data_IF_136570822052
#
_entry.id   IF_136570822052
#
_cell.length_a   1.000
_cell.length_b   1.000
_cell.length_c   1.000
_cell.angle_alpha   90.00
_cell.angle_beta   90.00
_cell.angle_gamma   90.00
#
_symmetry.space_group_name_H-M   'P 1'
#
loop_
_entity.id
_entity.type
_entity.pdbx_description
1 polymer ?
#
# COMPACT_ATOMS: atom_id res chain seq x y z
N UNK A 1 -30.84 -23.75 55.94
CA UNK A 1 -30.06 -22.43 55.37
C UNK A 1 -29.72 -23.54 53.56
N UNK A 2 -30.80 -23.34 53.27
CA UNK A 2 -30.97 -22.23 52.19
C UNK A 2 -29.63 -22.14 51.34
N UNK A 3 -29.76 -22.64 49.93
CA UNK A 3 -28.57 -22.32 48.87
C UNK A 3 -28.93 -23.14 47.64
N UNK A 4 -29.36 -22.66 46.38
CA UNK A 4 -30.02 -23.58 45.27
C UNK A 4 -28.92 -22.73 44.29
N UNK A 5 -28.32 -23.56 43.45
CA UNK A 5 -27.63 -23.56 41.91
C UNK A 5 -27.52 -22.30 41.72
N UNK A 6 -26.37 -21.99 40.33
CA UNK A 6 -26.19 -22.20 39.41
C UNK A 6 -24.32 -21.80 38.90
N UNK A 7 -24.23 -22.75 37.71
CA UNK A 7 -23.41 -22.44 36.69
C UNK A 7 -24.08 -21.00 35.53
N UNK A 8 -22.56 -20.10 35.01
CA UNK A 8 -22.57 -20.02 33.77
C UNK A 8 -22.29 -17.79 33.97
N UNK A 9 -20.94 -17.44 33.65
CA UNK A 9 -20.83 -15.98 32.87
C UNK A 9 -19.71 -16.31 32.38
N UNK A 10 -19.45 -16.23 31.19
CA UNK A 10 -20.05 -16.01 30.08
C UNK A 10 -19.98 -14.60 29.97
N UNK A 11 -18.34 -14.16 28.81
CA UNK A 11 -17.94 -13.81 27.53
C UNK A 11 -18.90 -11.85 28.02
N UNK A 12 -18.23 -11.40 28.50
CA UNK A 12 -18.60 -9.37 28.42
C UNK A 12 -17.99 -9.71 27.17
N UNK A 13 -18.02 -8.62 26.01
CA UNK A 13 -18.17 -8.32 25.07
C UNK A 13 -19.35 -7.48 24.13
N UNK A 14 -19.69 -6.35 25.12
CA UNK A 14 -20.71 -5.89 24.70
C UNK A 14 -20.27 -4.45 23.37
N UNK A 15 -20.40 -5.02 22.23
CA UNK A 15 -19.66 -4.51 20.86
C UNK A 15 -21.51 -3.79 20.78
N UNK A 16 -21.09 -2.30 20.66
CA UNK A 16 -22.36 -1.53 20.62
C UNK A 16 -23.09 -1.84 18.99
N UNK A 17 -23.99 -2.59 18.64
CA UNK A 17 -24.55 -2.18 17.12
C UNK A 17 -24.96 -1.26 16.67
N UNK A 18 -25.41 0.00 17.59
CA UNK A 18 -25.84 1.02 16.86
C UNK A 18 -24.65 1.94 16.16
N UNK A 19 -23.34 2.01 16.73
CA UNK A 19 -22.46 2.86 16.14
C UNK A 19 -22.01 2.81 14.88
N UNK A 20 -21.83 1.01 14.16
CA UNK A 20 -21.45 0.68 13.46
C UNK A 20 -22.75 0.76 12.53
N UNK A 21 -24.25 0.34 12.54
CA UNK A 21 -24.84 1.05 11.80
C UNK A 21 -25.09 2.40 11.62
N UNK A 22 -24.65 3.72 12.23
CA UNK A 22 -24.70 4.95 11.75
C UNK A 22 -23.91 5.16 10.92
N UNK A 23 -22.57 4.78 11.17
CA UNK A 23 -21.45 4.91 9.82
C UNK A 23 -21.35 4.34 8.55
N UNK A 24 -22.28 3.34 8.79
CA UNK A 24 -22.79 2.40 7.65
C UNK A 24 -24.06 3.00 6.51
N UNK A 25 -24.72 3.92 7.74
CA UNK A 25 -25.56 4.60 6.39
C UNK A 25 -25.13 6.03 6.50
N UNK A 26 -24.44 6.92 6.97
CA UNK A 26 -23.58 8.13 6.58
C UNK A 26 -22.82 7.80 5.30
N UNK A 27 -21.69 6.34 5.09
CA UNK A 27 -21.68 5.89 3.61
C UNK A 27 -22.21 5.79 2.29
N UNK A 28 -23.45 5.19 2.36
CA UNK A 28 -24.32 5.04 1.53
C UNK A 28 -25.05 6.13 1.90
N UNK A 29 -25.21 7.64 1.80
CA UNK A 29 -25.26 8.93 1.79
C UNK A 29 -24.56 9.75 1.06
N UNK A 30 -23.63 9.20 0.73
CA UNK A 30 -22.16 10.22 0.06
C UNK A 30 -22.40 10.30 -1.26
N UNK A 31 -22.52 9.01 -2.25
CA UNK A 31 -22.00 8.17 -2.89
C UNK A 31 -23.51 8.33 -4.67
N UNK A 32 -22.84 8.03 -5.52
CA UNK A 32 -23.77 7.79 -6.97
C UNK A 32 -25.52 7.25 -6.36
N UNK A 33 -24.95 6.78 -5.64
CA UNK A 33 -26.13 5.61 -5.14
C UNK A 33 -27.39 6.66 -4.70
N UNK A 34 -27.32 7.70 -3.73
CA UNK A 34 -28.42 8.91 -3.95
C UNK A 34 -28.67 8.77 -4.74
N UNK A 35 -28.38 9.19 -6.05
CA UNK A 35 -29.08 9.24 -6.96
C UNK A 35 -29.84 8.33 -7.79
N UNK A 36 -29.38 7.42 -7.66
CA UNK A 36 -30.37 6.20 -7.38
C UNK A 36 -31.91 5.63 -7.16
N UNK A 37 -31.16 5.99 -5.73
CA UNK A 37 -32.40 5.56 -4.70
C UNK A 37 -33.42 7.23 -5.04
N UNK A 38 -32.93 8.25 -5.39
CA UNK A 38 -33.35 9.31 -5.31
C UNK A 38 -34.63 9.24 -6.35
N UNK A 39 -34.13 8.64 -7.99
CA UNK A 39 -34.61 8.39 -9.21
C UNK A 39 -35.51 7.46 -9.09
N UNK A 40 -35.89 6.33 -8.34
CA UNK A 40 -36.28 5.22 -8.19
C UNK A 40 -37.75 5.45 -7.14
N UNK A 41 -37.13 7.09 -6.26
CA UNK A 41 -38.40 7.39 -5.40
C UNK A 41 -38.98 8.35 -6.32
N UNK A 42 -38.57 8.83 -7.09
CA UNK A 42 -39.07 10.16 -8.25
C UNK A 42 -40.05 9.58 -8.95
N UNK A 43 -39.40 8.59 -9.77
CA UNK A 43 -40.15 7.20 -10.56
C UNK A 43 -41.26 6.53 -9.91
N UNK A 44 -41.38 6.55 -8.88
CA UNK A 44 -42.35 5.54 -7.79
C UNK A 44 -43.65 6.98 -7.98
N UNK A 45 -43.14 7.46 -7.49
CA UNK A 45 -44.11 9.12 -7.03
C UNK A 45 -44.97 9.67 -8.39
N UNK A 46 -44.30 9.68 -9.41
CA UNK A 46 -44.58 10.06 -10.73
C UNK A 46 -45.22 8.42 -11.34
N UNK A 47 -45.14 7.52 -11.59
CA UNK A 47 -45.74 6.52 -11.59
C UNK A 47 -47.16 6.41 -10.82
N UNK A 48 -47.28 6.53 -9.23
CA UNK A 48 -48.37 6.75 -8.49
C UNK A 48 -49.20 7.83 -8.87
N UNK A 49 -49.14 8.79 -9.51
CA UNK A 49 -49.80 10.49 -9.49
C UNK A 49 -50.00 9.71 -10.80
N UNK A 50 -49.70 9.11 -11.50
CA UNK A 50 -50.07 9.09 -12.79
C UNK A 50 -51.52 7.82 -12.73
N UNK A 51 -50.95 7.11 -12.10
CA UNK A 51 -52.51 6.45 -11.79
C UNK A 51 -53.58 6.71 -11.12
N UNK A 52 -53.67 7.51 -9.96
CA UNK A 52 -54.61 8.38 -9.82
C UNK A 52 -55.48 9.08 -10.74
N UNK A 53 -54.69 10.00 -11.36
CA UNK A 53 -54.99 10.75 -12.22
C UNK A 53 -55.65 9.78 -13.56
N UNK A 54 -55.42 8.59 -13.99
CA UNK A 54 -55.66 7.50 -15.00
C UNK A 54 -57.44 6.65 -13.97
N UNK A 55 -57.18 6.50 -13.16
CA UNK A 55 -58.15 6.10 -12.45
C UNK A 55 -59.52 6.78 -12.10
N UNK A 56 -59.45 8.14 -11.86
CA UNK A 56 -60.11 9.67 -12.14
C UNK A 56 -60.75 9.30 -13.67
N UNK A 57 -60.14 9.31 -14.61
CA UNK A 57 -59.83 9.21 -16.22
C UNK A 57 -61.43 8.00 -16.80
N UNK A 58 -61.81 6.76 -15.78
CA UNK A 58 -62.40 5.54 -15.89
C UNK A 58 -61.61 5.21 -17.17
N UNK A 59 -60.45 4.92 -16.86
CA UNK A 59 -59.80 3.56 -18.15
C UNK A 59 -59.33 2.50 -16.96
N UNK A 60 -59.63 1.32 -17.63
CA UNK A 60 -59.01 0.13 -17.13
C UNK A 60 -57.82 -0.56 -16.72
N UNK A 61 -57.39 -0.32 -15.37
CA UNK A 61 -56.12 -0.44 -14.77
C UNK A 61 -55.29 -1.91 -15.05
N UNK A 62 -56.04 -2.59 -15.84
CA UNK A 62 -54.93 -4.31 -15.40
C UNK A 62 -53.97 -4.37 -15.70
N UNK A 63 -52.89 -3.44 -16.20
CA UNK A 63 -52.15 -3.73 -16.02
C UNK A 63 -51.06 -3.52 -14.50
N UNK A 64 -52.01 -3.09 -13.57
CA UNK A 64 -51.66 -2.76 -12.30
C UNK A 64 -51.50 -3.71 -11.09
N UNK A 65 -52.08 -4.94 -11.76
CA UNK A 65 -52.23 -6.13 -10.95
C UNK A 65 -51.23 -7.17 -10.68
N UNK A 66 -49.61 -6.43 -11.50
CA UNK A 66 -48.84 -7.08 -10.67
C UNK A 66 -47.76 -6.06 -10.13
N UNK A 67 -47.90 -4.87 -9.73
CA UNK A 67 -47.33 -3.68 -9.56
C UNK A 67 -45.77 -4.25 -8.38
N UNK A 68 -46.89 -4.77 -7.22
CA UNK A 68 -46.25 -4.64 -6.17
C UNK A 68 -45.25 -6.31 -6.13
N UNK A 69 -45.31 -6.87 -7.18
CA UNK A 69 -44.37 -7.77 -7.48
C UNK A 69 -43.01 -7.20 -8.05
N UNK A 70 -43.31 -6.34 -9.01
CA UNK A 70 -42.48 -5.58 -9.70
C UNK A 70 -41.45 -4.59 -9.17
N UNK A 71 -42.34 -4.04 -8.12
CA UNK A 71 -41.63 -3.08 -6.88
C UNK A 71 -40.87 -4.01 -5.85
N UNK A 72 -41.02 -5.47 -5.54
CA UNK A 72 -40.21 -6.07 -4.59
C UNK A 72 -39.33 -6.73 -5.48
N UNK A 73 -38.98 -6.96 -6.34
CA UNK A 73 -38.16 -7.67 -7.79
C UNK A 73 -37.32 -6.57 -8.19
N UNK A 74 -37.79 -4.56 -7.80
CA UNK A 74 -36.92 -3.72 -8.14
C UNK A 74 -35.79 -3.47 -6.65
N UNK A 75 -36.65 -3.62 -5.61
CA UNK A 75 -36.15 -3.50 -4.33
C UNK A 75 -35.20 -4.22 -3.66
N UNK A 76 -35.31 -5.59 -4.45
CA UNK A 76 -34.17 -7.22 -4.16
C UNK A 76 -33.23 -6.77 -4.79
N UNK A 77 -32.92 -6.24 -6.31
CA UNK A 77 -32.18 -6.10 -7.60
C UNK A 77 -31.19 -4.95 -6.64
N UNK A 78 -32.07 -3.48 -5.79
CA UNK A 78 -30.95 -2.31 -5.00
C UNK A 78 -30.25 -2.80 -4.26
N UNK A 79 -30.91 -3.94 -3.55
CA UNK A 79 -30.56 -4.45 -2.16
C UNK A 79 -28.98 -5.06 -2.52
N UNK A 80 -29.58 -6.41 -3.60
CA UNK A 80 -28.18 -7.04 -3.78
C UNK A 80 -27.30 -6.52 -4.67
N UNK A 81 -27.58 -5.10 -5.02
CA UNK A 81 -26.58 -3.90 -5.48
C UNK A 81 -25.47 -3.26 -4.68
N UNK A 82 -26.51 -3.11 -3.49
CA UNK A 82 -25.67 -2.34 -2.36
C UNK A 82 -25.00 -3.98 -1.39
N UNK A 83 -25.30 -5.51 -1.44
CA UNK A 83 -24.52 -5.85 -0.73
C UNK A 83 -23.24 -6.38 -1.66
N UNK A 84 -23.41 -6.34 -2.72
CA UNK A 84 -22.54 -6.68 -3.63
C UNK A 84 -21.30 -5.37 -3.68
N UNK A 85 -21.48 -4.17 -3.74
CA UNK A 85 -20.96 -3.07 -3.33
C UNK A 85 -20.17 -3.09 -2.24
N UNK A 86 -20.91 -3.10 -0.54
CA UNK A 86 -20.11 -2.96 0.44
C UNK A 86 -19.05 -4.39 0.62
N UNK A 87 -19.60 -5.71 -0.37
CA UNK A 87 -18.33 -6.47 -0.12
C UNK A 87 -17.48 -6.23 -1.31
N UNK A 88 -17.56 -5.70 -2.07
CA UNK A 88 -16.19 -4.86 -2.64
C UNK A 88 -15.52 -4.05 -2.40
N UNK A 89 -16.24 -2.81 -1.87
CA UNK A 89 -15.27 -1.74 -1.44
C UNK A 89 -14.67 -2.47 -0.14
N UNK A 90 -15.08 -3.01 0.43
CA UNK A 90 -14.08 -3.69 1.47
C UNK A 90 -12.78 -4.43 1.26
N UNK A 91 -13.63 -4.92 0.48
CA UNK A 91 -12.17 -5.88 -0.30
C UNK A 91 -11.13 -4.86 -0.62
N UNK A 92 -11.79 -3.79 -1.55
CA UNK A 92 -10.77 -2.48 -2.02
C UNK A 92 -10.13 -1.58 -1.19
N UNK A 93 -10.51 -1.19 -0.08
CA UNK A 93 -10.01 -0.62 1.05
C UNK A 93 -9.45 -1.69 2.46
N UNK A 94 -9.19 -2.63 2.11
CA UNK A 94 -8.40 -3.89 2.64
C UNK A 94 -7.42 -3.62 1.74
N UNK A 95 -7.58 -3.93 0.69
CA UNK A 95 -6.24 -4.14 -0.18
C UNK A 95 -5.53 -2.99 -0.52
N UNK A 96 -5.60 -1.22 -0.13
CA UNK A 96 -5.16 -0.43 0.14
C UNK A 96 -4.57 -0.13 1.58
N UNK A 97 -5.17 -0.22 2.35
CA UNK A 97 -4.08 -0.47 3.31
C UNK A 97 -3.11 -1.07 3.51
N UNK A 98 -3.35 -2.42 3.07
CA UNK A 98 -2.08 -3.43 2.87
C UNK A 98 -1.12 -2.60 1.78
N UNK A 99 -1.54 -2.34 1.22
CA UNK A 99 -0.43 -1.85 0.43
C UNK A 99 0.30 -0.34 0.61
N UNK A 100 -0.63 0.29 1.07
CA UNK A 100 -0.31 1.21 1.83
C UNK A 100 1.09 1.00 3.28
N UNK A 101 0.43 0.23 4.03
CA UNK A 101 1.38 -0.38 4.98
C UNK A 101 2.87 -0.78 4.35
N UNK A 102 2.74 -1.50 3.38
CA UNK A 102 4.05 -2.04 1.93
C UNK A 102 4.82 -1.16 1.80
N UNK A 103 4.19 -0.03 1.29
CA UNK A 103 5.00 1.10 0.99
C UNK A 103 5.55 1.46 2.06
N UNK A 104 5.30 1.84 3.30
CA UNK A 104 5.55 2.53 4.45
C UNK A 104 7.03 1.75 4.89
N UNK A 105 7.06 0.09 4.98
CA UNK A 105 7.96 -0.49 5.20
C UNK A 105 8.96 -0.45 3.99
N UNK A 106 8.65 -0.36 2.75
CA UNK A 106 9.94 -0.31 1.96
C UNK A 106 10.01 1.15 1.69
N UNK A 107 10.04 2.31 2.30
CA UNK A 107 10.80 3.17 3.08
C UNK A 107 11.30 3.54 4.11
N UNK A 108 11.52 2.20 4.65
CA UNK A 108 12.53 1.95 5.92
C UNK A 108 13.78 1.51 5.11
N UNK A 109 13.90 1.70 4.05
CA UNK A 109 15.35 1.34 3.10
C UNK A 109 15.54 2.88 2.56
N UNK A 110 17.12 3.07 3.04
CA UNK A 110 16.92 4.41 2.62
C UNK A 110 18.48 4.59 1.60
N UNK A 111 18.59 5.62 0.82
CA UNK A 111 19.53 5.32 -0.41
C UNK A 111 20.10 6.63 0.14
N UNK A 112 21.17 7.28 0.69
CA UNK A 112 22.08 8.13 0.36
C UNK A 112 23.31 8.32 -0.25
N UNK A 113 23.60 9.59 -1.15
CA UNK A 113 24.57 9.71 -1.62
C UNK A 113 25.49 10.75 -1.10
N UNK A 114 26.86 10.76 -0.93
CA UNK A 114 28.07 11.55 -0.47
C UNK A 114 28.74 11.38 -1.50
N UNK A 115 28.99 12.93 -1.81
CA UNK A 115 29.91 13.50 -2.13
C UNK A 115 31.80 12.96 -2.51
N UNK A 116 31.61 12.48 -1.14
CA UNK A 116 33.47 12.33 -0.77
C UNK A 116 33.41 11.59 0.65
N UNK A 117 34.02 10.24 0.04
CA UNK A 117 33.54 9.13 1.61
C UNK A 117 35.19 8.46 1.35
N UNK A 118 35.55 7.70 2.43
CA UNK A 118 36.83 7.14 2.81
C UNK A 118 36.56 5.98 1.69
N UNK A 119 37.45 5.44 0.78
CA UNK A 119 37.47 3.84 0.21
C UNK A 119 38.53 3.16 1.19
N UNK A 120 37.51 2.14 1.95
CA UNK A 120 38.05 1.22 2.20
C UNK A 120 39.48 0.14 1.34
N UNK A 121 40.67 0.20 2.01
CA UNK A 121 41.81 -0.71 1.71
C UNK A 121 42.12 -0.30 0.33
N UNK A 122 41.96 1.39 0.11
CA UNK A 122 42.91 2.10 -0.92
C UNK A 122 43.82 2.94 0.44
N UNK A 123 44.34 3.64 -0.27
CA UNK A 123 45.55 5.15 0.59
C UNK A 123 44.33 5.47 1.85
N UNK A 124 45.12 5.74 2.95
CA UNK A 124 44.58 6.55 4.19
C UNK A 124 43.94 7.76 3.44
N UNK A 125 44.89 8.29 2.03
CA UNK A 125 43.78 9.67 1.48
C UNK A 125 42.88 9.95 0.27
N UNK A 126 42.13 8.25 -0.09
CA UNK A 126 41.26 8.24 -1.01
C UNK A 126 40.14 8.32 -0.90
N UNK A 127 39.52 9.26 -1.38
CA UNK A 127 38.42 9.67 -1.04
C UNK A 127 37.43 9.52 -2.65
N UNK A 128 36.10 9.29 -2.52
CA UNK A 128 35.70 8.90 -3.99
C UNK A 128 33.92 9.31 -3.46
N UNK A 129 33.19 9.47 -4.36
CA UNK A 129 31.85 9.46 -3.94
C UNK A 129 30.95 8.25 -3.65
N UNK A 130 30.51 8.05 -2.98
CA UNK A 130 29.16 7.34 -1.99
C UNK A 130 28.02 6.85 -2.22
N UNK A 131 27.75 5.53 -2.67
CA UNK A 131 25.90 5.36 -2.13
C UNK A 131 25.68 4.97 -0.88
N UNK A 132 25.44 5.35 -0.23
CA UNK A 132 24.75 4.29 1.35
C UNK A 132 23.30 4.17 0.98
N UNK A 133 23.19 2.36 1.13
CA UNK A 133 21.66 1.77 1.56
C UNK A 133 22.14 1.32 2.84
N UNK A 134 21.18 1.60 3.32
CA UNK A 134 20.55 0.87 4.84
C UNK A 134 19.36 0.53 4.56
N UNK A 135 19.11 -0.74 5.29
CA UNK A 135 17.92 -1.06 5.48
C UNK A 135 17.53 -1.57 6.96
N UNK A 136 16.41 -0.52 6.97
CA UNK A 136 15.98 -0.35 8.68
C UNK A 136 14.98 -1.35 8.59
N UNK A 137 14.72 -2.23 7.55
CA UNK A 137 13.24 -2.89 7.82
C UNK A 137 13.59 -4.53 8.63
N UNK A 138 12.83 -4.90 9.26
CA UNK A 138 12.80 -6.13 9.70
C UNK A 138 13.21 -7.18 8.99
N UNK A 139 12.82 -7.33 8.06
CA UNK A 139 12.71 -8.26 6.72
C UNK A 139 14.48 -7.83 5.99
N UNK A 140 14.93 -8.73 5.84
CA UNK A 140 16.39 -8.83 4.36
C UNK A 140 15.60 -8.57 2.88
N UNK A 141 16.82 -7.90 2.42
CA UNK A 141 16.96 -7.50 1.05
C UNK A 141 17.80 -8.63 0.48
N UNK A 142 17.18 -8.86 -0.76
CA UNK A 142 18.28 -9.55 -1.81
C UNK A 142 17.88 -9.03 -2.78
N UNK A 143 18.82 -9.86 -3.83
CA UNK A 143 19.02 -9.10 -5.41
C UNK A 143 19.11 -7.50 -5.33
N UNK A 144 20.00 -7.05 -4.87
CA UNK A 144 20.10 -5.36 -5.00
C UNK A 144 20.87 -4.85 -6.39
N UNK A 145 19.81 -4.48 -7.10
CA UNK A 145 20.38 -3.29 -8.51
C UNK A 145 20.33 -2.18 -8.48
N UNK A 146 21.50 -1.38 -8.69
CA UNK A 146 21.27 -0.16 -9.05
C UNK A 146 21.06 0.30 -10.44
N UNK A 147 19.57 0.65 -10.51
CA UNK A 147 18.79 0.88 -11.57
C UNK A 147 19.71 2.14 -12.56
N UNK A 148 19.91 3.46 -11.59
CA UNK A 148 20.19 4.63 -12.33
C UNK A 148 21.39 5.15 -11.21
N UNK A 149 22.01 5.86 -11.57
CA UNK A 149 23.61 6.76 -11.25
C UNK A 149 23.46 7.93 -11.89
N UNK A 150 23.31 9.58 -12.21
CA UNK A 150 23.08 10.49 -12.42
C UNK A 150 24.68 11.08 -12.08
N UNK A 151 25.32 11.31 -12.98
CA UNK A 151 26.87 11.67 -12.69
C UNK A 151 27.89 10.42 -12.56
N UNK A 152 27.49 9.20 -12.88
CA UNK A 152 28.57 8.32 -13.02
C UNK A 152 29.31 7.76 -14.93
N UNK A 153 30.40 7.77 -14.39
CA UNK A 153 31.10 7.34 -16.18
C UNK A 153 30.86 6.07 -16.87
N UNK A 154 30.97 5.28 -15.64
CA UNK A 154 31.46 3.66 -16.23
C UNK A 154 31.37 2.82 -14.93
N UNK A 155 30.57 1.40 -14.86
CA UNK A 155 30.58 0.74 -14.00
C UNK A 155 31.80 0.25 -13.59
N UNK A 156 32.89 0.45 -12.67
CA UNK A 156 33.45 0.06 -11.89
C UNK A 156 32.61 0.53 -10.48
N UNK A 157 31.86 -0.48 -10.05
CA UNK A 157 31.48 -0.09 -8.43
C UNK A 157 31.95 -1.74 -7.72
N UNK A 158 32.77 -0.54 -6.40
CA UNK A 158 32.93 -1.68 -5.35
C UNK A 158 31.88 -1.51 -4.56
N UNK A 159 31.32 -2.42 -3.82
CA UNK A 159 30.47 -2.84 -3.03
C UNK A 159 31.45 -3.22 -1.48
N UNK A 160 31.54 -2.24 -0.26
CA UNK A 160 31.59 -2.21 0.52
C UNK A 160 30.43 -2.96 1.58
N UNK A 161 30.70 -3.74 2.00
CA UNK A 161 29.12 -3.89 3.52
C UNK A 161 29.93 -3.65 4.54
N UNK A 162 29.44 -3.07 5.60
CA UNK A 162 29.81 -2.59 6.64
C UNK A 162 28.87 -3.45 7.79
N UNK A 163 28.69 -4.19 8.49
CA UNK A 163 28.04 -4.72 9.14
C UNK A 163 27.99 -3.66 10.62
N UNK A 164 26.38 -4.41 11.45
CA UNK A 164 25.39 -3.48 11.86
C UNK A 164 26.41 -2.68 13.31
N UNK A 165 25.75 -1.68 13.14
CA UNK A 165 26.27 -0.24 13.85
C UNK A 165 25.88 1.35 13.45
N UNK A 166 24.99 1.25 12.12
CA UNK A 166 24.78 2.94 11.76
C UNK A 166 25.89 3.71 11.19
N UNK A 167 27.43 3.22 11.11
CA UNK A 167 28.34 3.97 10.63
C UNK A 167 28.21 3.89 8.97
N UNK A 168 27.76 5.37 8.47
CA UNK A 168 27.57 5.93 7.34
C UNK A 168 29.11 5.90 6.51
N UNK A 169 29.72 5.83 6.93
CA UNK A 169 31.07 5.40 6.21
C UNK A 169 31.76 4.08 7.33
N UNK A 170 32.21 3.78 5.89
CA UNK A 170 32.48 2.23 6.26
C UNK A 170 34.20 2.01 7.06
N UNK A 171 34.16 0.72 7.75
CA UNK A 171 35.23 1.07 8.47
C UNK A 171 36.20 0.50 7.78
N UNK A 172 37.63 0.37 8.00
CA UNK A 172 38.97 0.04 7.34
C UNK A 172 38.71 -1.49 7.47
N UNK A 173 38.58 -2.30 7.84
CA UNK A 173 38.27 -3.69 8.13
C UNK A 173 37.04 -3.88 7.28
N UNK A 174 36.19 -3.16 6.39
CA UNK A 174 34.79 -3.69 5.50
C UNK A 174 35.15 -4.69 5.06
N UNK A 175 34.41 -5.47 4.58
CA UNK A 175 34.33 -6.70 3.71
C UNK A 175 34.15 -5.72 1.75
N UNK A 176 34.72 -5.74 1.09
CA UNK A 176 35.28 -5.25 -0.53
C UNK A 176 34.37 -6.44 -1.05
N UNK A 177 33.03 -6.54 -1.85
CA UNK A 177 32.71 -8.01 -2.67
C UNK A 177 31.96 -7.00 -3.86
N UNK A 178 31.82 -7.81 -4.85
CA UNK A 178 31.84 -7.15 -6.20
C UNK A 178 30.22 -7.31 -6.58
N UNK A 179 29.68 -6.27 -7.21
CA UNK A 179 28.07 -6.27 -7.91
C UNK A 179 27.50 -7.69 -7.35
N UNK A 180 28.32 -8.69 -8.37
CA UNK A 180 27.62 -9.80 -8.70
C UNK A 180 27.52 -10.47 -7.30
N UNK A 181 28.37 -10.60 -6.45
CA UNK A 181 28.30 -11.43 -5.04
C UNK A 181 28.00 -10.17 -4.23
N UNK A 182 26.98 -9.04 -4.55
CA UNK A 182 26.39 -7.88 -3.77
C UNK A 182 24.79 -8.46 -3.86
N UNK A 183 24.83 -9.21 -5.28
CA UNK A 183 23.48 -9.45 -5.65
C UNK A 183 22.72 -10.74 -5.08
N UNK A 184 23.96 -11.83 -4.56
CA UNK A 184 23.88 -12.59 -4.10
C UNK A 184 23.72 -12.55 -2.32
N UNK A 185 23.91 -11.47 -2.02
CA UNK A 185 24.70 -11.11 -0.76
C UNK A 185 23.05 -10.80 0.11
N UNK A 186 22.31 -11.62 0.78
CA UNK A 186 21.13 -10.71 1.70
C UNK A 186 21.93 -9.66 3.01
N UNK A 187 21.15 -8.52 2.55
CA UNK A 187 21.32 -7.43 3.45
C UNK A 187 20.01 -7.66 4.48
N UNK A 188 20.80 -7.76 5.86
CA UNK A 188 20.01 -8.01 7.34
C UNK A 188 19.32 -6.23 7.40
N UNK A 189 18.64 -6.36 8.72
CA UNK A 189 18.12 -5.24 9.64
C UNK A 189 19.49 -4.92 10.14
N UNK A 190 19.62 -3.29 9.74
CA UNK A 190 20.55 -2.63 10.48
C UNK A 190 22.19 -2.79 9.52
N UNK A 191 21.70 -3.59 8.30
CA UNK A 191 23.31 -3.86 7.80
C UNK A 191 23.36 -2.21 6.92
N UNK A 192 24.49 -1.74 6.67
CA UNK A 192 24.83 -0.90 5.66
C UNK A 192 25.82 -1.38 4.69
N UNK A 193 25.12 -0.99 3.33
CA UNK A 193 25.97 -1.14 2.14
C UNK A 193 26.55 0.36 1.84
N UNK A 194 27.49 0.50 1.38
CA UNK A 194 28.65 1.92 0.75
C UNK A 194 28.93 1.19 -1.14
N UNK A 195 28.46 1.77 -1.87
CA UNK A 195 28.40 1.75 -3.14
C UNK A 195 29.62 2.60 -3.20
N UNK A 196 30.78 2.38 -4.39
CA UNK A 196 31.38 3.31 -4.68
C UNK A 196 31.12 3.42 -6.64
N UNK A 197 30.86 4.45 -7.24
CA UNK A 197 30.64 4.11 -8.48
C UNK A 197 32.00 5.09 -9.14
N UNK A 198 32.25 4.62 -10.44
CA UNK A 198 32.98 5.40 -10.83
C UNK A 198 32.21 6.70 -11.45
N UNK A 199 33.17 7.92 -11.39
CA UNK A 199 32.46 9.48 -11.74
C UNK A 199 33.90 9.80 -12.89
N UNK A 200 33.33 10.98 -13.23
CA UNK A 200 34.43 11.56 -14.57
C UNK A 200 35.04 12.48 -13.02
N UNK A 201 36.12 13.06 -13.27
CA UNK A 201 36.66 14.28 -12.76
C UNK A 201 35.58 15.33 -11.80
N UNK A 202 35.57 15.56 -10.71
CA UNK A 202 34.66 16.26 -10.82
C UNK A 202 33.29 16.44 -11.13
N UNK A 203 32.86 15.14 -11.06
CA UNK A 203 31.84 14.46 -11.52
C UNK A 203 31.00 14.92 -10.10
N UNK A 204 29.61 14.69 -9.80
CA UNK A 204 28.81 14.81 -8.76
C UNK A 204 27.97 13.79 -8.91
N UNK A 205 27.52 12.91 -8.17
CA UNK A 205 26.66 12.08 -8.34
C UNK A 205 25.14 13.17 -7.75
N UNK A 206 24.15 13.33 -8.67
CA UNK A 206 22.79 13.95 -8.15
C UNK A 206 21.66 12.59 -7.72
N UNK A 207 21.58 11.61 -8.21
CA UNK A 207 20.77 10.90 -7.98
C UNK A 207 21.40 9.18 -7.79
N UNK A 208 20.58 8.54 -6.82
CA UNK A 208 20.86 6.82 -7.27
C UNK A 208 19.22 6.67 -7.27
N UNK A 209 19.36 5.21 -7.65
CA UNK A 209 18.30 4.60 -8.01
C UNK A 209 18.37 3.54 -7.42
N UNK A 210 18.21 2.31 -6.77
CA UNK A 210 17.98 0.44 -6.39
C UNK A 210 16.87 0.01 -6.20
N UNK A 211 17.05 -0.87 -7.25
CA UNK A 211 15.93 -1.93 -6.92
C UNK A 211 16.15 -3.15 -5.94
N UNK A 212 15.60 -3.86 -5.71
CA UNK A 212 15.53 -5.02 -4.32
C UNK A 212 14.38 -6.04 -4.57
N UNK A 213 14.95 -7.10 -4.14
CA UNK A 213 13.65 -7.85 -3.72
C UNK A 213 13.67 -8.11 -2.22
N UNK A 214 12.34 -8.32 -1.72
CA UNK A 214 11.97 -8.74 -0.63
C UNK A 214 11.73 -10.13 -0.14
N UNK A 215 12.15 -10.59 1.12
CA UNK A 215 11.89 -11.73 1.59
C UNK A 215 10.60 -12.49 1.15
N UNK A 216 9.44 -11.31 0.78
CA UNK A 216 8.28 -12.14 0.23
C UNK A 216 8.30 -12.26 -1.20
N UNK A 217 9.38 -12.08 -1.91
CA UNK A 217 9.62 -12.12 -3.27
C UNK A 217 8.88 -10.80 -4.29
N UNK A 218 8.89 -9.41 -3.57
CA UNK A 218 8.04 -8.33 -3.91
C UNK A 218 9.31 -7.42 -4.49
N UNK A 219 9.10 -6.73 -5.50
CA UNK A 219 10.63 -6.25 -5.89
C UNK A 219 10.10 -4.71 -5.51
N UNK A 220 11.13 -4.10 -4.99
CA UNK A 220 10.85 -2.50 -5.22
C UNK A 220 11.60 -1.42 -5.29
N UNK A 221 11.21 -0.10 -5.78
CA UNK A 221 12.75 0.61 -5.90
C UNK A 221 12.55 1.79 -4.88
N UNK A 222 13.51 2.18 -4.66
CA UNK A 222 13.95 3.05 -3.97
C UNK A 222 14.74 4.26 -4.41
N UNK A 223 14.35 5.35 -4.09
CA UNK A 223 15.54 6.14 -4.44
C UNK A 223 16.05 7.40 -3.25
N UNK A 224 17.40 8.38 -3.84
CA UNK A 224 18.27 9.32 -2.57
C UNK A 224 16.82 9.95 -2.29
N UNK A 225 15.96 10.33 -2.96
CA UNK A 225 14.97 11.19 -2.68
C UNK A 225 13.53 10.97 -1.66
N UNK A 226 14.46 9.60 -1.29
CA UNK A 226 13.04 8.72 -0.21
C UNK A 226 11.51 8.39 -0.91
N UNK A 227 11.61 8.26 -2.59
CA UNK A 227 10.65 7.58 -3.34
C UNK A 227 10.70 6.30 -3.37
N UNK A 228 9.47 5.71 -3.25
CA UNK A 228 8.97 4.25 -3.51
C UNK A 228 8.40 3.87 -3.93
N UNK A 229 8.79 2.66 -5.06
CA UNK A 229 8.02 2.03 -6.40
C UNK A 229 7.80 0.89 -6.30
N UNK A 230 6.39 0.23 -6.16
CA UNK A 230 6.28 -1.03 -6.19
C UNK A 230 6.43 -1.92 -7.63
N UNK A 231 7.18 -2.57 -8.48
CA UNK A 231 7.89 -3.05 -9.44
C UNK A 231 6.54 -4.26 -9.43
N UNK A 232 5.47 -4.41 -10.30
CA UNK A 232 4.80 -5.08 -11.12
C UNK A 232 5.15 -5.29 -12.05
N UNK A 233 5.44 -7.01 -12.18
CA UNK A 233 5.96 -7.23 -13.48
C UNK A 233 4.80 -7.62 -14.52
#
# INVERSE_FOLDING_TARGET
>A
MKGTTSVLGMIDDGEEPSKTLRERLTLLLRGPWIWVLYGTLVAIVALWAGTQIALESGQDVAWYSGFGQWLGALGSMIAAGVALWIATSERQAAQEARDRDLAREAGLVTVRVFDEMRVPGAGATDVAPGIVVMNWRQSRLFNLHIREIRGAVSPFIVAVRTDPGAKLQPALGAKRVSMGELMLTPIAHEDVVTIFPTVSEGGRISYASLRYTDETGRQWEVDNGSRVARIVL
#
